data_IF_378334556383
#
_entry.id   IF_378334556383
#
_cell.length_a   1.000
_cell.length_b   1.000
_cell.length_c   1.000
_cell.angle_alpha   90.00
_cell.angle_beta   90.00
_cell.angle_gamma   90.00
#
_symmetry.space_group_name_H-M   'P 1'
#
loop_
_entity.id
_entity.type
_entity.pdbx_description
1 polymer ?
#
# COMPACT_ATOMS: atom_id res chain seq x y z
N UNK A 1 16.82 6.04 -11.08
CA UNK A 1 16.82 5.70 -9.44
C UNK A 1 15.75 6.65 -8.97
N UNK A 2 14.68 5.72 -8.66
CA UNK A 2 13.39 6.71 -8.13
C UNK A 2 14.09 8.15 -7.30
N UNK A 3 14.81 8.26 -6.65
CA UNK A 3 15.56 9.56 -6.09
C UNK A 3 15.95 10.88 -6.94
N UNK A 4 17.03 10.57 -8.36
CA UNK A 4 17.25 10.90 -9.40
C UNK A 4 15.69 11.87 -10.08
N UNK A 5 14.60 11.00 -10.22
CA UNK A 5 13.70 11.59 -11.27
C UNK A 5 12.98 12.46 -10.54
N UNK A 6 12.79 12.46 -8.54
CA UNK A 6 11.98 13.20 -7.68
C UNK A 6 12.62 14.50 -7.24
N UNK A 7 14.28 14.44 -7.03
CA UNK A 7 14.60 15.32 -6.44
C UNK A 7 14.74 16.56 -7.04
N UNK A 8 14.84 16.75 -8.34
CA UNK A 8 14.83 17.55 -9.19
C UNK A 8 13.24 18.48 -9.80
N UNK A 9 12.34 17.94 -8.40
CA UNK A 9 10.60 18.11 -8.58
C UNK A 9 10.36 18.91 -7.71
N UNK A 10 9.73 19.86 -7.94
CA UNK A 10 9.27 20.59 -6.24
C UNK A 10 8.22 19.90 -5.85
N UNK A 11 7.40 19.38 -5.93
CA UNK A 11 6.15 18.73 -5.48
C UNK A 11 6.09 17.21 -6.33
N UNK A 12 5.98 16.62 -5.59
CA UNK A 12 5.62 14.65 -5.61
C UNK A 12 4.98 14.19 -4.89
N UNK A 13 4.52 13.31 -5.27
CA UNK A 13 3.48 11.52 -4.79
C UNK A 13 4.14 10.69 -5.10
N UNK A 14 4.77 9.76 -4.08
CA UNK A 14 5.50 8.55 -4.22
C UNK A 14 4.11 7.54 -3.28
N UNK A 15 3.41 6.33 -4.50
CA UNK A 15 2.96 5.64 -3.87
C UNK A 15 3.29 3.80 -3.60
N UNK A 16 3.13 3.24 -2.57
CA UNK A 16 4.03 1.93 -2.61
C UNK A 16 4.21 1.43 -1.22
N UNK A 17 4.90 0.20 -1.27
CA UNK A 17 5.66 -0.38 -0.66
C UNK A 17 7.11 0.14 -0.14
N UNK A 18 7.29 1.63 -0.04
CA UNK A 18 8.18 2.32 -0.29
C UNK A 18 8.97 2.56 0.90
N UNK A 19 9.06 1.55 2.26
CA UNK A 19 9.74 0.99 3.49
C UNK A 19 11.06 -0.04 2.66
N UNK A 20 10.85 -0.32 1.56
CA UNK A 20 12.01 -1.19 0.73
C UNK A 20 12.31 -0.75 -0.46
N UNK A 21 12.13 0.34 -0.56
CA UNK A 21 12.34 1.19 -2.08
C UNK A 21 13.57 1.94 -2.02
N UNK A 22 13.64 2.80 -1.04
CA UNK A 22 15.10 3.38 -1.01
C UNK A 22 15.60 3.09 0.26
N UNK A 23 17.23 3.26 -0.05
CA UNK A 23 17.94 3.14 1.20
C UNK A 23 17.69 4.12 1.66
N UNK A 24 16.97 4.83 3.21
CA UNK A 24 17.21 5.47 4.42
C UNK A 24 18.57 6.21 3.79
N UNK A 25 18.57 7.39 4.00
CA UNK A 25 17.55 8.51 3.66
C UNK A 25 17.52 9.55 2.57
N UNK A 26 17.92 9.46 0.75
CA UNK A 26 17.36 10.62 0.41
C UNK A 26 16.15 11.02 0.19
N UNK A 27 15.13 10.86 0.90
CA UNK A 27 13.62 11.39 0.38
C UNK A 27 12.81 11.86 1.88
N UNK A 28 13.00 13.02 1.73
CA UNK A 28 11.83 13.91 2.85
C UNK A 28 10.47 14.00 2.65
N UNK A 29 9.84 13.17 3.01
CA UNK A 29 8.59 13.33 2.84
C UNK A 29 8.09 14.65 3.86
N UNK A 30 7.16 15.55 3.20
CA UNK A 30 6.29 16.33 4.09
C UNK A 30 5.29 15.76 4.87
N UNK A 31 4.42 14.53 4.02
CA UNK A 31 3.18 13.80 4.78
C UNK A 31 3.27 12.38 4.01
N UNK A 32 2.92 11.56 5.52
CA UNK A 32 2.79 10.13 4.63
C UNK A 32 1.72 9.95 5.00
N UNK A 33 0.54 9.32 3.81
CA UNK A 33 -0.69 8.96 4.03
C UNK A 33 -0.69 7.06 4.02
N UNK A 34 -1.07 6.84 5.64
CA UNK A 34 -1.14 5.19 5.33
C UNK A 34 -2.07 4.90 5.81
N UNK A 35 -3.13 3.96 4.22
CA UNK A 35 -4.44 3.57 4.22
C UNK A 35 -4.27 1.57 4.80
N UNK A 36 -5.31 1.47 5.54
CA UNK A 36 -5.05 0.44 6.14
C UNK A 36 -6.60 0.19 5.67
N UNK A 37 -6.69 -1.33 5.08
CA UNK A 37 -8.25 -1.90 4.43
C UNK A 37 -8.29 -3.32 5.73
N UNK A 38 -9.16 -3.56 6.45
CA UNK A 38 -9.22 -5.15 7.32
C UNK A 38 -9.08 -6.31 6.74
N UNK A 39 -8.42 -7.51 6.57
CA UNK A 39 -7.49 -8.38 5.70
C UNK A 39 -9.23 -8.87 5.19
N UNK A 40 -10.11 -9.64 5.87
CA UNK A 40 -11.29 -10.41 4.88
C UNK A 40 -11.92 -9.05 3.98
N UNK A 41 -11.94 -7.94 3.89
CA UNK A 41 -12.24 -7.07 2.88
C UNK A 41 -11.27 -6.66 1.53
N UNK A 42 -9.89 -6.76 2.48
CA UNK A 42 -8.88 -6.50 1.45
C UNK A 42 -9.16 -8.47 0.32
N UNK A 43 -8.61 -9.32 0.95
CA UNK A 43 -8.84 -10.33 0.54
C UNK A 43 -10.01 -10.43 -0.26
N UNK A 44 -11.09 -10.19 -0.04
CA UNK A 44 -12.42 -10.11 -1.26
C UNK A 44 -11.91 -8.83 -2.17
N UNK A 45 -11.69 -7.77 -2.16
CA UNK A 45 -11.71 -7.47 -3.28
C UNK A 45 -10.72 -7.60 -4.13
N UNK A 46 -9.56 -8.10 -3.75
CA UNK A 46 -8.64 -9.04 -4.22
C UNK A 46 -9.13 -9.93 -4.96
N UNK A 47 -9.78 -11.00 -4.54
CA UNK A 47 -10.45 -12.10 -5.61
C UNK A 47 -11.05 -11.69 -6.12
N UNK A 48 -12.10 -10.49 -6.54
CA UNK A 48 -13.02 -10.20 -7.31
C UNK A 48 -12.19 -9.36 -8.74
N UNK A 49 -10.94 -8.62 -8.27
CA UNK A 49 -10.20 -8.19 -9.01
C UNK A 49 -9.28 -9.11 -10.20
N UNK A 50 -9.12 -10.15 -9.41
CA UNK A 50 -8.29 -11.14 -9.98
C UNK A 50 -9.54 -11.80 -11.05
N UNK A 51 -10.56 -12.11 -10.33
CA UNK A 51 -12.02 -12.94 -10.82
C UNK A 51 -11.73 -11.87 -12.35
N UNK A 52 -12.21 -10.91 -12.49
CA UNK A 52 -12.64 -9.63 -12.85
C UNK A 52 -11.41 -9.74 -14.34
N UNK A 53 -9.88 -9.41 -14.26
CA UNK A 53 -9.14 -9.53 -14.82
C UNK A 53 -9.27 -10.78 -15.85
N UNK A 54 -8.76 -12.35 -15.11
CA UNK A 54 -8.02 -13.10 -15.61
C UNK A 54 -9.33 -13.95 -15.66
N UNK A 55 -10.68 -14.08 -15.05
CA UNK A 55 -11.84 -14.76 -15.40
C UNK A 55 -12.16 -16.46 -14.97
N UNK A 56 -11.94 -17.57 -16.12
CA UNK A 56 -12.21 -18.58 -16.22
C UNK A 56 -10.40 -19.15 -15.51
N UNK A 57 -9.69 -18.25 -15.92
CA UNK A 57 -8.32 -19.07 -15.92
C UNK A 57 -7.95 -19.21 -14.17
N UNK A 58 -8.45 -18.08 -13.60
CA UNK A 58 -8.31 -18.07 -11.46
C UNK A 58 -8.98 -19.19 -11.11
N UNK A 59 -10.01 -19.72 -11.64
CA UNK A 59 -11.10 -20.53 -11.37
C UNK A 59 -10.71 -21.95 -11.10
N UNK A 60 -11.31 -23.04 -10.26
CA UNK A 60 -10.87 -24.51 -10.09
C UNK A 60 -11.07 -24.79 -11.65
N UNK A 61 -9.39 -25.69 -11.82
CA UNK A 61 -9.78 -25.90 -13.16
C UNK A 61 -8.55 -25.41 -14.34
N UNK A 62 -9.00 -24.08 -13.79
CA UNK A 62 -8.09 -23.14 -14.84
C UNK A 62 -6.19 -22.67 -14.81
N UNK A 63 -5.66 -22.73 -15.64
CA UNK A 63 -4.27 -22.43 -15.31
C UNK A 63 -3.69 -21.45 -14.56
N UNK A 64 -4.48 -21.19 -14.29
CA UNK A 64 -3.61 -20.06 -13.17
C UNK A 64 -4.36 -19.83 -11.79
N UNK A 65 -5.25 -20.87 -11.71
CA UNK A 65 -5.69 -21.44 -10.19
C UNK A 65 -4.80 -21.46 -9.00
N UNK A 66 -3.97 -21.89 -9.46
CA UNK A 66 -3.02 -22.15 -8.00
C UNK A 66 -1.71 -21.29 -7.88
N UNK A 67 -1.52 -20.53 -9.30
CA UNK A 67 -0.88 -19.65 -8.14
C UNK A 67 -1.82 -17.99 -7.87
N UNK A 68 -3.17 -17.93 -8.14
CA UNK A 68 -4.28 -17.11 -7.43
C UNK A 68 -4.40 -17.71 -6.00
N UNK A 69 -4.76 -18.72 -5.74
CA UNK A 69 -4.53 -18.78 -4.16
C UNK A 69 -3.49 -18.90 -3.83
N UNK A 70 -2.19 -19.41 -3.85
CA UNK A 70 -0.86 -18.79 -3.45
C UNK A 70 -0.90 -17.61 -3.25
N UNK A 71 -0.94 -16.34 -3.95
CA UNK A 71 -1.14 -14.88 -4.39
C UNK A 71 -1.85 -14.38 -3.17
N UNK A 72 -3.50 -15.10 -3.49
CA UNK A 72 -4.40 -14.83 -2.25
C UNK A 72 -3.99 -15.06 -0.61
N UNK A 73 -3.23 -16.38 -0.30
CA UNK A 73 -2.80 -16.67 0.91
C UNK A 73 -1.66 -15.86 1.48
N UNK A 74 -0.64 -15.69 0.32
CA UNK A 74 0.62 -14.75 1.01
C UNK A 74 -0.14 -13.39 1.42
N UNK A 75 -1.07 -12.91 0.47
CA UNK A 75 -1.48 -11.14 0.53
C UNK A 75 -2.30 -11.58 2.03
N UNK A 76 -3.45 -12.48 2.40
CA UNK A 76 -3.74 -12.47 3.68
C UNK A 76 -2.72 -12.34 5.07
N UNK A 77 -1.69 -12.80 4.73
CA UNK A 77 -0.42 -13.13 5.82
C UNK A 77 -0.14 -11.88 6.34
N UNK A 78 -0.97 -10.22 5.51
CA UNK A 78 0.40 -8.75 5.74
C UNK A 78 0.18 -8.95 7.45
N UNK A 79 -1.18 -8.92 8.04
CA UNK A 79 -1.79 -8.25 9.32
C UNK A 79 -0.02 -9.12 10.06
N UNK A 80 -0.61 -10.32 10.21
CA UNK A 80 0.51 -11.34 10.93
C UNK A 80 1.58 -12.17 10.52
N UNK A 81 2.65 -11.22 9.93
CA UNK A 81 4.04 -10.52 10.02
C UNK A 81 5.12 -11.95 9.51
N UNK A 82 4.21 -12.69 9.13
CA UNK A 82 4.96 -14.24 8.71
C UNK A 82 5.28 -14.30 7.12
N UNK A 83 5.02 -13.19 6.10
CA UNK A 83 5.60 -13.18 4.89
C UNK A 83 6.91 -12.03 4.56
N UNK A 84 7.55 -12.34 4.04
CA UNK A 84 9.23 -11.64 3.67
C UNK A 84 8.47 -10.48 2.98
N UNK A 85 9.08 -9.40 3.42
CA UNK A 85 9.04 -7.66 3.19
C UNK A 85 8.25 -7.05 3.34
N UNK A 86 6.89 -7.65 3.20
CA UNK A 86 5.49 -6.79 3.14
C UNK A 86 4.75 -7.02 4.34
N UNK A 87 4.96 -6.49 5.93
CA UNK A 87 4.06 -7.02 6.99
C UNK A 87 3.38 -5.74 7.18
N UNK A 88 2.40 -5.57 7.97
CA UNK A 88 2.15 -4.39 8.78
C UNK A 88 2.97 -3.99 10.02
N UNK A 89 3.14 -4.84 10.56
CA UNK A 89 4.88 -4.92 12.00
C UNK A 89 5.81 -4.01 10.75
N UNK A 90 6.40 -4.33 9.41
CA UNK A 90 7.16 -3.66 9.47
C UNK A 90 7.21 -2.35 8.62
N UNK A 91 5.68 -1.90 8.33
CA UNK A 91 5.18 -0.37 7.80
C UNK A 91 5.34 0.08 9.11
N UNK A 92 4.47 -0.37 10.31
CA UNK A 92 4.44 0.50 11.53
C UNK A 92 5.89 0.81 11.84
N UNK A 93 6.86 -0.45 12.05
CA UNK A 93 7.73 0.58 12.29
C UNK A 93 8.93 1.42 11.43
N UNK A 94 8.54 1.24 10.02
CA UNK A 94 9.22 1.93 9.20
C UNK A 94 8.28 3.95 9.10
N UNK A 95 7.21 3.50 9.57
CA UNK A 95 6.23 4.88 10.20
C UNK A 95 7.11 5.45 11.46
N UNK A 96 7.20 4.31 12.27
CA UNK A 96 7.56 4.85 13.64
C UNK A 96 9.14 5.99 13.70
N UNK A 97 10.13 5.13 12.71
CA UNK A 97 11.12 6.66 12.53
C UNK A 97 11.29 7.52 11.16
N UNK A 98 9.37 7.64 11.04
CA UNK A 98 9.59 8.98 9.93
C UNK A 98 9.30 10.81 11.20
N UNK A 99 10.52 11.21 10.85
CA UNK A 99 10.24 12.40 10.99
C UNK A 99 8.82 13.31 10.88
N UNK A 100 8.09 13.35 9.50
CA UNK A 100 7.20 14.02 9.21
C UNK A 100 5.78 13.18 10.05
N UNK A 101 4.52 13.98 9.55
CA UNK A 101 3.16 13.24 10.28
C UNK A 101 2.83 12.38 9.12
N UNK A 102 2.25 11.75 9.96
CA UNK A 102 1.60 9.80 9.41
C UNK A 102 0.66 10.31 9.71
N UNK A 103 -0.69 10.87 8.63
CA UNK A 103 -2.02 10.39 8.24
C UNK A 103 -2.26 9.07 8.56
N UNK A 104 -3.08 8.34 9.13
CA UNK A 104 -3.72 6.94 9.06
C UNK A 104 -5.06 7.45 9.09
N UNK A 105 -5.72 6.34 7.49
CA UNK A 105 -6.93 6.51 7.19
C UNK A 105 -7.16 5.04 7.28
N UNK A 106 -8.56 4.75 7.09
CA UNK A 106 -9.28 3.63 7.14
C UNK A 106 -10.03 3.39 5.27
N UNK A 107 -9.33 2.72 4.68
CA UNK A 107 -9.99 2.41 3.70
C UNK A 107 -11.16 1.77 3.32
N UNK A 108 -11.68 1.54 4.24
CA UNK A 108 -12.83 1.47 4.22
C UNK A 108 -14.01 2.39 4.36
N UNK A 109 -13.71 3.64 4.31
CA UNK A 109 -14.52 5.27 3.99
C UNK A 109 -14.39 5.42 1.80
N UNK A 110 -15.19 6.26 1.35
CA UNK A 110 -15.02 6.31 0.25
C UNK A 110 -14.07 7.05 -0.48
N UNK A 111 -13.63 6.68 -1.84
CA UNK A 111 -12.36 7.06 -1.95
C UNK A 111 -12.33 8.83 -2.06
N UNK A 112 -13.52 9.65 -2.34
CA UNK A 112 -13.77 11.22 -2.12
C UNK A 112 -13.42 11.94 -0.90
N UNK A 113 -13.87 10.69 -0.02
CA UNK A 113 -13.30 11.64 1.55
C UNK A 113 -12.21 11.31 1.73
N UNK A 114 -11.67 10.01 1.51
CA UNK A 114 -10.14 9.36 1.79
C UNK A 114 -9.09 10.64 1.24
N UNK A 115 -9.83 10.99 -0.42
CA UNK A 115 -8.99 12.54 -1.49
C UNK A 115 -8.83 13.29 -0.36
N UNK A 116 -10.12 13.57 -0.10
CA UNK A 116 -10.42 15.23 0.66
C UNK A 116 -9.74 15.11 1.52
N UNK A 117 -9.64 14.46 2.96
CA UNK A 117 -8.14 14.48 4.21
C UNK A 117 -7.12 14.13 3.81
N UNK A 118 -6.40 13.53 2.48
CA UNK A 118 -4.55 13.83 2.42
C UNK A 118 -4.34 14.71 1.45
N UNK A 119 -5.88 15.59 1.07
CA UNK A 119 -5.45 17.26 0.26
C UNK A 119 -5.46 17.66 1.12
N UNK A 120 -6.48 17.91 2.54
CA UNK A 120 -6.83 18.87 3.58
C UNK A 120 -5.28 18.85 4.16
N UNK A 121 -4.88 17.33 4.84
CA UNK A 121 -3.55 17.29 5.29
C UNK A 121 -2.40 17.59 4.78
N UNK A 122 -2.02 18.01 3.44
CA UNK A 122 -0.78 18.52 2.42
C UNK A 122 -0.97 20.18 2.31
N UNK A 123 -2.14 20.43 2.18
CA UNK A 123 -2.27 21.96 2.64
C UNK A 123 -2.33 22.68 3.55
N UNK A 124 -1.96 21.99 4.66
CA UNK A 124 -1.84 22.43 6.23
C UNK A 124 -0.24 22.28 6.57
N UNK A 125 0.79 22.18 5.87
CA UNK A 125 1.92 21.85 5.53
C UNK A 125 2.55 22.98 4.81
N UNK A 126 3.61 23.48 5.84
CA UNK A 126 4.50 24.58 5.49
C UNK A 126 5.08 24.68 4.25
#
# INVERSE_FOLDING_TARGET
MITADLLPTKDWVLSGGVAGWVPYPELDFTLIAFLTVPTDERIRRLRRREQDRFQERVRAGGDMHAAHEEFIHWASRYDIGDVMGKTRERHEAYLAEQSCPVLRLDGLLPASQLVERVVEAARQRP
#
